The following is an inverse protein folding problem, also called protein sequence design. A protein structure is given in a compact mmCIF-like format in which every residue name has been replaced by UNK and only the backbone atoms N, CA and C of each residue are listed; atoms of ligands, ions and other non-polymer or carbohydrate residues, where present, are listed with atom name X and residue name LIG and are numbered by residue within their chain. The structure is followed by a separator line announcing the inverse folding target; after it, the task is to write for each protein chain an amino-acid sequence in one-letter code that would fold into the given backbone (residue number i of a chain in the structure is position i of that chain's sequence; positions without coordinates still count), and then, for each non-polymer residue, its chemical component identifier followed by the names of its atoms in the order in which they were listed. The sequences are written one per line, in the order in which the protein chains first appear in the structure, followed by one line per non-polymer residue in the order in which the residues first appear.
data_IF_629755579104
#
_entry.id   IF_629755579104
#
_cell.length_a   1.000
_cell.length_b   1.000
_cell.length_c   1.000
_cell.angle_alpha   90.00
_cell.angle_beta   90.00
_cell.angle_gamma   90.00
#
_symmetry.space_group_name_H-M   'P 1'
#
loop_
_entity.id
_entity.type
_entity.pdbx_description
1 polymer ?
#
# COMPACT_ATOMS: atom_id res chain seq x y z
N UNK A 1 -16.08 8.88 2.86
CA UNK A 1 -15.81 7.46 2.87
C UNK A 1 -15.99 6.84 2.86
N UNK A 2 -16.25 5.65 2.22
CA UNK A 2 -16.57 3.85 2.08
C UNK A 2 -17.38 3.33 3.71
N UNK A 3 -18.01 3.63 3.63
CA UNK A 3 -19.17 2.61 4.66
C UNK A 3 -18.74 1.61 5.13
N UNK A 4 -18.67 1.06 4.51
CA UNK A 4 -18.45 -0.76 4.30
C UNK A 4 -16.99 -0.70 5.07
N UNK A 5 -16.07 0.05 4.33
CA UNK A 5 -14.69 -0.48 5.01
C UNK A 5 -14.43 0.20 6.60
N UNK A 6 -14.88 1.24 7.07
CA UNK A 6 -14.87 1.65 7.75
C UNK A 6 -15.93 1.05 9.07
N UNK A 7 -16.79 0.12 9.11
CA UNK A 7 -17.41 -0.71 9.45
C UNK A 7 -16.89 -1.98 9.68
N UNK A 8 -16.10 -2.39 8.46
CA UNK A 8 -15.53 -3.89 8.64
C UNK A 8 -13.71 -3.81 9.88
N UNK A 9 -13.21 -2.41 8.93
CA UNK A 9 -12.02 -2.10 10.30
C UNK A 9 -12.96 -1.78 11.69
N UNK A 10 -13.90 -1.56 12.04
CA UNK A 10 -14.26 -0.69 13.77
C UNK A 10 -14.26 -2.42 13.91
N UNK A 11 -15.69 -3.33 12.91
CA UNK A 11 -15.43 -4.79 13.75
C UNK A 11 -13.92 -5.63 13.63
N UNK A 12 -13.18 -5.93 12.79
CA UNK A 12 -11.68 -6.02 13.17
C UNK A 12 -11.19 -5.81 14.43
N UNK A 13 -11.20 -4.72 14.76
CA UNK A 13 -10.64 -3.56 15.99
C UNK A 13 -11.00 -4.26 17.16
N UNK A 14 -12.41 -4.26 17.10
CA UNK A 14 -13.22 -5.05 18.34
C UNK A 14 -13.36 -6.59 18.01
N UNK A 15 -12.79 -7.62 17.42
CA UNK A 15 -12.48 -8.95 17.47
C UNK A 15 -10.38 -8.92 17.32
N UNK A 16 -10.53 -8.33 17.69
CA UNK A 16 -8.80 -8.63 17.50
C UNK A 16 -8.11 -9.06 16.49
N UNK A 17 -9.10 -9.24 15.42
CA UNK A 17 -8.18 -9.72 14.35
C UNK A 17 -6.98 -9.53 13.66
N UNK A 18 -5.91 -10.12 13.23
CA UNK A 18 -4.89 -9.43 12.25
C UNK A 18 -5.67 -8.40 10.81
N UNK A 19 -5.21 -7.85 10.82
CA UNK A 19 -5.68 -6.90 9.13
C UNK A 19 -4.79 -6.48 8.37
N UNK A 20 -4.94 -6.92 6.66
CA UNK A 20 -4.14 -7.00 5.98
C UNK A 20 -4.81 -5.48 5.24
N UNK A 21 -3.90 -4.51 5.10
CA UNK A 21 -4.96 -3.25 4.90
C UNK A 21 -4.46 -3.12 3.32
N UNK A 22 -5.09 -3.03 2.51
CA UNK A 22 -4.43 -2.65 1.05
C UNK A 22 -4.61 -1.52 0.58
N UNK A 23 -3.41 -0.31 0.36
CA UNK A 23 -3.77 1.01 0.08
C UNK A 23 -2.03 1.45 -1.12
N UNK A 24 -2.68 2.34 -1.86
CA UNK A 24 -1.60 3.15 -2.25
C UNK A 24 -1.23 4.38 -1.65
N UNK A 25 -0.96 4.51 -0.46
CA UNK A 25 -0.68 5.18 0.97
C UNK A 25 -0.12 6.77 0.34
N UNK A 26 -1.44 7.09 -0.96
CA UNK A 26 -1.47 8.31 -1.46
C UNK A 26 -1.49 9.57 -0.44
N UNK A 27 -2.75 9.39 0.93
CA UNK A 27 -2.87 10.36 1.58
C UNK A 27 -2.18 9.68 2.83
N UNK A 28 -1.33 10.78 2.83
CA UNK A 28 -0.45 11.00 4.28
C UNK A 28 -1.52 11.57 5.18
N UNK A 29 -2.29 12.19 5.46
CA UNK A 29 -3.20 12.02 7.00
C UNK A 29 -4.00 10.86 7.17
N UNK A 30 -4.73 10.43 6.07
CA UNK A 30 -5.27 9.30 6.65
C UNK A 30 -4.29 7.96 6.64
N UNK A 31 -3.11 7.86 6.31
CA UNK A 31 -2.55 6.69 6.77
C UNK A 31 -1.99 7.33 8.26
N UNK A 32 -1.74 8.32 8.66
CA UNK A 32 -1.11 8.51 9.84
C UNK A 32 -1.99 8.35 10.77
N UNK A 33 -3.53 9.05 10.40
CA UNK A 33 -4.83 8.54 11.26
C UNK A 33 -5.08 6.93 11.65
N UNK A 34 -4.77 5.98 10.49
CA UNK A 34 -4.96 4.37 10.07
C UNK A 34 -4.02 3.88 11.65
N UNK A 35 -2.57 4.05 11.41
CA UNK A 35 -1.26 3.93 12.31
C UNK A 35 -1.46 4.42 13.58
N UNK A 36 -2.23 5.65 13.77
CA UNK A 36 -2.40 5.95 15.07
C UNK A 36 -3.68 5.35 16.16
N UNK A 37 -4.40 5.14 15.15
CA UNK A 37 -5.86 3.90 15.75
C UNK A 37 -5.28 2.72 15.90
N UNK A 38 -4.56 2.08 14.87
CA UNK A 38 -3.98 0.64 15.07
C UNK A 38 -3.40 0.30 16.38
N UNK A 39 -2.27 1.77 16.51
CA UNK A 39 -1.68 1.32 17.87
C UNK A 39 -1.77 1.74 18.98
N UNK A 40 -3.13 2.67 18.97
CA UNK A 40 -4.12 2.62 20.10
C UNK A 40 -5.07 1.40 20.49
N UNK A 41 -4.79 0.55 19.74
CA UNK A 41 -5.36 -0.59 19.45
C UNK A 41 -4.87 -1.64 19.70
N UNK A 42 -3.73 -1.44 20.13
CA UNK A 42 -2.62 -2.42 21.03
C UNK A 42 -2.13 -3.51 19.73
N UNK A 43 -2.01 -2.61 18.03
CA UNK A 43 -1.54 -4.03 16.96
C UNK A 43 0.12 -3.31 16.52
N UNK A 44 1.07 -4.18 16.93
CA UNK A 44 1.89 -4.32 15.88
C UNK A 44 1.79 -4.50 14.11
N UNK A 45 2.30 -3.43 13.47
CA UNK A 45 2.50 -3.53 12.16
C UNK A 45 3.25 -2.98 11.60
N UNK A 46 3.12 -3.80 10.54
CA UNK A 46 4.16 -4.02 9.46
C UNK A 46 3.32 -3.38 8.23
N UNK A 47 4.28 -2.42 7.86
CA UNK A 47 4.40 -1.86 6.12
C UNK A 47 5.38 -2.82 5.25
N UNK A 48 4.53 -2.90 4.17
CA UNK A 48 5.10 -3.49 3.20
C UNK A 48 4.74 -2.11 1.81
N UNK A 49 6.01 -1.77 1.33
CA UNK A 49 5.93 -1.16 0.02
C UNK A 49 6.61 -1.73 -1.22
N UNK A 50 5.64 -1.66 -2.06
CA UNK A 50 6.17 -2.67 -3.50
C UNK A 50 6.47 -1.45 -4.77
N UNK A 51 7.56 -0.99 -4.82
CA UNK A 51 8.25 -0.69 -5.56
C UNK A 51 8.26 -0.89 -7.04
N UNK A 52 8.12 0.36 -7.98
CA UNK A 52 8.27 -0.35 -9.42
C UNK A 52 8.70 0.89 -10.17
N UNK A 53 9.49 1.46 -11.13
CA UNK A 53 9.71 1.87 -12.04
C UNK A 53 8.26 2.75 -12.44
N UNK A 54 8.15 4.29 -12.43
CA UNK A 54 7.04 5.07 -13.01
C UNK A 54 6.68 4.51 -14.77
N UNK A 55 7.24 4.26 -15.32
CA UNK A 55 7.33 4.01 -16.89
C UNK A 55 6.58 2.44 -16.72
N UNK A 56 7.09 1.32 -15.98
CA UNK A 56 6.87 0.24 -15.68
C UNK A 56 5.05 0.23 -14.89
N UNK A 57 5.21 0.73 -14.10
CA UNK A 57 3.58 1.23 -13.51
C UNK A 57 2.66 1.37 -14.69
N UNK A 58 3.01 2.20 -15.18
CA UNK A 58 1.87 2.85 -16.40
C UNK A 58 1.65 2.14 -17.32
N UNK A 59 2.79 1.09 -17.99
CA UNK A 59 2.74 0.61 -18.73
C UNK A 59 1.80 -0.94 -18.56
N UNK A 60 1.72 -1.51 -17.08
CA UNK A 60 1.09 -2.26 -16.24
C UNK A 60 -0.06 -1.96 -16.10
N UNK A 61 -0.50 -0.78 -15.90
CA UNK A 61 -1.81 -0.25 -15.52
C UNK A 61 -2.64 -0.07 -16.92
N UNK A 62 -1.91 -0.05 -18.46
CA UNK A 62 -2.77 0.32 -19.35
C UNK A 62 -2.90 -1.28 -20.24
N UNK A 63 -1.90 -2.28 -19.75
CA UNK A 63 -1.72 -3.66 -19.92
C UNK A 63 -3.01 -4.59 -19.03
N UNK A 64 -3.44 -3.82 -17.87
CA UNK A 64 -4.92 -4.32 -16.98
C UNK A 64 -6.21 -4.05 -17.27
N UNK A 65 -5.73 -2.74 -18.45
CA UNK A 65 -7.31 -1.95 -18.95
C UNK A 65 -7.81 -3.16 -19.98
N UNK A 66 -6.89 -3.48 -21.01
CA UNK A 66 -7.08 -4.50 -22.00
C UNK A 66 -7.43 -6.11 -21.52
N UNK A 67 -6.87 -6.46 -20.58
CA UNK A 67 -7.01 -7.48 -19.93
C UNK A 67 -8.79 -8.10 -19.55
N UNK A 68 -9.17 -9.60 -19.61
CA UNK A 68 -10.67 -10.42 -19.37
C UNK A 68 -11.13 -9.44 -17.94
N UNK A 69 -11.11 -8.87 -17.04
CA UNK A 69 -11.34 -8.42 -15.47
C UNK A 69 -10.18 -6.89 -15.65
N UNK A 70 -10.21 -6.13 -16.83
CA UNK A 70 -9.85 -4.77 -16.80
C UNK A 70 -10.52 -3.89 -15.99
N UNK A 71 -9.93 -2.95 -15.45
CA UNK A 71 -10.60 -1.80 -14.88
C UNK A 71 -9.22 -0.64 -15.70
N UNK A 72 -10.10 0.45 -16.40
CA UNK A 72 -9.13 1.34 -16.84
C UNK A 72 -8.41 2.35 -16.01
N UNK A 73 -7.29 2.25 -15.47
CA UNK A 73 -6.66 3.47 -14.72
C UNK A 73 -5.94 4.17 -15.46
N UNK A 74 -6.06 5.30 -15.70
CA UNK A 74 -5.52 7.01 -16.65
C UNK A 74 -3.75 6.45 -16.04
N UNK A 75 -2.91 6.26 -17.28
CA UNK A 75 -1.96 6.61 -16.90
C UNK A 75 -1.23 7.37 -16.03
N UNK A 76 -2.01 8.96 -16.27
CA UNK A 76 -0.74 10.22 -15.57
C UNK A 76 -1.72 9.90 -14.19
N UNK A 77 -2.08 8.80 -13.49
CA UNK A 77 -2.23 8.91 -12.26
C UNK A 77 -1.33 8.55 -11.72
N UNK A 78 -0.44 7.55 -12.46
CA UNK A 78 0.60 6.98 -11.92
C UNK A 78 1.97 8.18 -11.53
N UNK A 79 1.95 9.17 -12.37
CA UNK A 79 3.04 10.12 -12.33
C UNK A 79 2.76 11.08 -11.41
N UNK A 80 1.16 11.45 -10.89
CA UNK A 80 1.10 12.28 -9.61
C UNK A 80 0.81 11.43 -8.96
N UNK A 81 0.83 10.38 -8.28
CA UNK A 81 0.48 9.25 -7.00
C UNK A 81 1.86 8.79 -6.46
N UNK A 82 3.05 8.56 -7.26
CA UNK A 82 3.87 8.18 -7.08
C UNK A 82 4.78 8.18 -6.22
N UNK A 83 5.08 9.73 -6.56
CA UNK A 83 6.03 10.87 -5.85
C UNK A 83 5.22 10.85 -4.49
N UNK A 84 3.90 10.82 -4.17
CA UNK A 84 3.50 10.66 -3.13
C UNK A 84 3.47 9.73 -2.29
N UNK A 85 3.32 8.50 -2.59
CA UNK A 85 3.15 7.28 -2.25
C UNK A 85 4.46 6.96 -1.70
N UNK A 86 5.74 7.23 -2.52
CA UNK A 86 7.14 6.70 -1.62
C UNK A 86 7.50 7.73 -0.56
N UNK A 87 6.97 9.20 -0.54
CA UNK A 87 6.66 9.92 0.55
C UNK A 87 5.96 9.62 1.53
N UNK A 88 4.84 9.29 1.53
CA UNK A 88 4.58 8.52 2.65
C UNK A 88 4.73 7.47 3.63
N UNK A 89 5.34 6.86 2.65
CA UNK A 89 6.24 5.16 2.85
C UNK A 89 7.04 6.04 4.26
N UNK A 90 8.37 6.74 3.35
CA UNK A 90 9.43 7.38 4.15
C UNK A 90 9.07 7.85 5.26
N UNK A 91 7.98 8.89 5.53
CA UNK A 91 7.46 9.59 6.81
C UNK A 91 6.81 8.40 8.09
N UNK A 92 6.49 7.51 7.54
CA UNK A 92 5.64 6.26 8.60
C UNK A 92 6.25 5.37 8.49
N UNK A 93 7.74 5.43 7.73
CA UNK A 93 8.62 3.91 8.09
C UNK A 93 9.01 3.80 9.52
N UNK A 94 9.49 4.92 10.48
CA UNK A 94 10.09 5.04 11.61
C UNK A 94 8.88 4.85 12.75
N UNK A 95 7.77 4.41 12.35
CA UNK A 95 6.84 5.11 13.14
C UNK A 95 5.89 3.46 13.22
N UNK A 96 6.15 2.44 12.41
CA UNK A 96 6.04 1.06 12.73
C UNK A 96 6.26 0.45 13.33
N UNK A 97 6.19 -0.88 13.77
CA UNK A 97 7.07 -1.93 14.06
C UNK A 97 7.92 -2.32 13.10
N UNK A 98 7.91 -2.83 11.72
CA UNK A 98 8.29 -3.28 11.09
C UNK A 98 8.31 -3.01 9.38
N UNK A 99 8.64 -2.78 8.48
CA UNK A 99 8.24 -2.50 7.20
C UNK A 99 10.01 -2.97 6.12
N UNK A 100 9.45 -3.61 4.94
CA UNK A 100 10.31 -3.91 3.78
C UNK A 100 9.69 -3.29 2.76
N UNK A 101 10.23 -3.29 1.67
CA UNK A 101 11.07 -2.19 0.71
C UNK A 101 11.07 -3.41 -0.44
N UNK A 102 9.86 -3.83 -1.39
CA UNK A 102 10.36 -5.09 -2.47
C UNK A 102 10.55 -4.42 -3.98
N UNK A 103 11.30 -4.44 -4.35
CA UNK A 103 11.19 -4.40 -6.26
C UNK A 103 10.58 -5.42 -6.73
N UNK A 104 9.02 -4.79 -7.45
CA UNK A 104 8.47 -5.70 -7.86
C UNK A 104 8.53 -6.01 -9.71
N UNK A 105 9.52 -5.01 -10.00
CA UNK A 105 10.29 -5.42 -11.46
C UNK A 105 10.78 -6.77 -11.93
N UNK A 106 10.00 -7.88 -11.86
CA UNK A 106 10.42 -9.17 -11.66
C UNK A 106 9.56 -9.78 -13.02
N UNK A 107 10.41 -11.04 -13.64
CA UNK A 107 8.65 -11.66 -13.99
C UNK A 107 7.87 -12.05 -13.42
N UNK A 108 6.28 -12.29 -14.69
CA UNK A 108 5.52 -12.70 -13.96
C UNK A 108 5.22 -13.79 -13.86
N UNK A 109 4.98 -14.55 -12.27
CA UNK A 109 5.23 -15.52 -11.07
C UNK A 109 6.33 -15.84 -10.82
N UNK A 110 7.46 -14.65 -10.57
CA UNK A 110 8.82 -14.79 -9.97
C UNK A 110 8.03 -14.12 -8.68
N UNK A 111 8.66 -14.24 -7.61
CA UNK A 111 8.70 -13.29 -6.25
C UNK A 111 9.68 -11.99 -6.20
N UNK A 112 8.82 -11.19 -5.74
CA UNK A 112 9.88 -10.11 -5.68
C UNK A 112 10.80 -9.70 -4.56
N UNK A 113 11.45 -8.88 -5.24
CA UNK A 113 13.46 -9.31 -4.51
C UNK A 113 13.24 -7.79 -3.21
N UNK A 114 13.38 -8.06 -2.15
CA UNK A 114 14.03 -7.84 -1.02
C UNK A 114 14.79 -6.53 -1.55
N UNK A 115 14.27 -4.93 -1.34
CA UNK A 115 15.68 -4.21 -1.77
C UNK A 115 16.23 -3.57 -0.12
N UNK A 116 15.07 -3.31 0.90
CA UNK A 116 15.31 -2.67 2.13
C UNK A 116 14.62 -2.89 2.93
N UNK A 117 14.89 -3.68 4.38
CA UNK A 117 13.60 -3.53 5.71
C UNK A 117 14.39 -3.19 7.10
N UNK A 118 13.21 -3.19 7.85
CA UNK A 118 13.76 -2.81 9.03
C UNK A 118 13.08 -4.16 9.99
N UNK A 119 13.38 -4.65 11.20
CA UNK A 119 13.00 -5.43 11.87
C UNK A 119 12.74 -4.48 13.39
#
# INVERSE_FOLDING_TARGET
ANLILGRVLVKALKENKSILYDSTMRNRSRIKQLISRLKKAGYDITVIYADLPLEKSMIRSIGRSYGKRGRFVEPMMQATHGSKNINTFNMIKDKVDDWKMYDTDVTFGDKPILISSKR
#
